data_IF_543000681495
#
_entry.id   IF_543000681495
#
_cell.length_a   1.000
_cell.length_b   1.000
_cell.length_c   1.000
_cell.angle_alpha   90.00
_cell.angle_beta   90.00
_cell.angle_gamma   90.00
#
_symmetry.space_group_name_H-M   'P 1'
#
loop_
_entity.id
_entity.type
_entity.pdbx_description
1 polymer ?
#
# COMPACT_ATOMS: atom_id res chain seq x y z
N UNK A 1 13.87 2.95 8.58
CA UNK A 1 12.86 3.68 9.37
C UNK A 1 12.86 5.38 8.54
N UNK A 2 11.58 5.74 9.02
CA UNK A 2 11.81 7.12 8.25
C UNK A 2 13.04 8.23 8.23
N UNK A 3 12.71 8.75 6.97
CA UNK A 3 14.20 9.37 6.92
C UNK A 3 15.43 8.44 6.59
N UNK A 4 15.39 7.69 6.70
CA UNK A 4 16.94 6.47 6.56
C UNK A 4 16.97 6.96 5.22
N UNK A 5 18.37 6.72 4.64
CA UNK A 5 18.43 6.68 3.55
C UNK A 5 19.63 5.37 2.97
N UNK A 6 19.50 4.68 2.14
CA UNK A 6 19.44 3.55 1.35
C UNK A 6 20.71 4.40 0.13
N UNK A 7 21.92 3.70 -0.19
CA UNK A 7 22.66 4.03 -1.12
C UNK A 7 22.31 3.19 -1.99
N UNK A 8 22.11 3.38 -3.09
CA UNK A 8 22.20 2.25 -4.42
C UNK A 8 23.40 3.08 -5.64
N UNK A 9 24.20 2.54 -5.92
CA UNK A 9 25.30 2.75 -6.39
C UNK A 9 25.67 4.20 -6.20
N UNK A 10 25.51 5.13 -6.90
CA UNK A 10 25.78 6.53 -6.94
C UNK A 10 24.19 7.03 -7.17
N UNK A 11 23.19 6.67 -6.47
CA UNK A 11 22.06 7.15 -6.27
C UNK A 11 21.92 6.95 -4.76
N UNK A 12 20.93 7.40 -3.97
CA UNK A 12 19.89 7.37 -2.56
C UNK A 12 18.56 7.31 -3.04
N UNK A 13 18.34 6.35 -2.05
CA UNK A 13 16.82 6.35 -1.94
C UNK A 13 16.44 6.73 -0.14
N UNK A 14 15.50 7.35 -0.52
CA UNK A 14 15.14 8.10 0.97
C UNK A 14 13.27 6.87 1.13
N UNK A 15 13.87 6.89 2.27
CA UNK A 15 12.64 5.91 3.14
C UNK A 15 11.23 6.92 3.98
N UNK A 16 10.13 6.95 3.38
CA UNK A 16 8.77 7.51 4.16
C UNK A 16 8.06 6.65 4.84
N UNK A 17 8.03 6.94 6.24
CA UNK A 17 7.38 5.95 6.35
C UNK A 17 5.41 6.65 6.43
N UNK A 18 4.95 5.62 5.56
CA UNK A 18 3.31 5.58 5.26
C UNK A 18 2.40 4.50 5.73
N UNK A 19 2.18 4.62 7.03
CA UNK A 19 1.02 3.73 7.92
C UNK A 19 -0.01 4.18 7.52
N UNK A 20 -0.83 2.93 7.41
CA UNK A 20 -2.17 3.46 7.67
C UNK A 20 -2.79 1.92 7.20
N UNK A 21 -2.69 1.30 5.60
CA UNK A 21 -2.88 0.00 5.24
C UNK A 21 -2.27 -0.85 6.11
N UNK A 22 -1.21 -0.88 6.39
CA UNK A 22 -0.49 -1.42 7.60
C UNK A 22 0.59 -0.65 8.12
N UNK A 23 0.72 -0.75 9.67
CA UNK A 23 1.84 -0.28 10.67
C UNK A 23 3.03 -0.02 10.04
N UNK A 24 3.65 -0.92 9.03
CA UNK A 24 4.69 -0.85 8.23
C UNK A 24 5.01 -0.89 7.15
N UNK A 25 3.92 -0.10 6.76
CA UNK A 25 4.15 0.47 5.14
C UNK A 25 5.35 1.67 4.76
N UNK A 26 5.86 1.70 3.64
CA UNK A 26 6.60 2.64 3.64
C UNK A 26 6.90 2.87 2.08
N UNK A 27 7.20 4.39 1.47
CA UNK A 27 7.06 4.62 0.42
C UNK A 27 8.88 4.73 0.03
N UNK A 28 9.42 4.90 -1.25
CA UNK A 28 10.76 5.35 -1.43
C UNK A 28 11.06 6.37 -2.59
N UNK A 29 11.59 7.18 -2.28
CA UNK A 29 11.93 8.33 -3.16
C UNK A 29 13.68 8.22 -3.92
N UNK A 30 13.35 8.20 -5.01
CA UNK A 30 14.74 8.23 -5.65
C UNK A 30 14.32 9.36 -6.70
N UNK A 31 15.31 10.50 -6.47
CA UNK A 31 15.14 11.39 -7.21
C UNK A 31 13.61 12.15 -7.66
N UNK A 32 13.29 11.77 -8.72
CA UNK A 32 12.02 12.32 -9.23
C UNK A 32 11.03 10.93 -9.26
N UNK A 33 11.86 9.81 -8.71
CA UNK A 33 10.29 8.60 -8.86
C UNK A 33 10.55 8.46 -6.96
N UNK A 34 8.57 8.23 -6.98
CA UNK A 34 7.95 7.94 -5.54
C UNK A 34 7.33 6.25 -5.93
N UNK A 35 8.19 5.25 -5.46
CA UNK A 35 7.47 3.96 -5.13
C UNK A 35 6.93 3.79 -3.96
N UNK A 36 5.75 3.73 -4.37
CA UNK A 36 4.25 4.15 -2.89
C UNK A 36 4.22 2.83 -2.07
N UNK A 37 4.18 1.97 -2.64
CA UNK A 37 3.82 0.66 -2.02
C UNK A 37 2.05 0.36 -2.17
N UNK A 38 1.70 -0.07 -1.15
CA UNK A 38 0.48 -0.48 -0.87
C UNK A 38 -0.64 0.85 0.00
N UNK A 39 0.30 2.34 -0.38
CA UNK A 39 -0.25 3.51 -0.05
C UNK A 39 -1.39 3.87 -0.93
N UNK A 40 -0.86 3.94 -2.41
CA UNK A 40 -1.56 4.87 -3.39
C UNK A 40 -1.78 3.71 -4.19
N UNK A 41 -2.86 4.27 -5.33
CA UNK A 41 -3.33 3.77 -6.37
C UNK A 41 -3.61 4.44 -7.41
N UNK A 42 -3.45 4.53 -8.62
CA UNK A 42 -3.99 4.93 -10.13
C UNK A 42 -5.16 5.44 -9.17
N UNK A 43 -5.23 7.26 -10.06
CA UNK A 43 -6.11 8.08 -9.37
C UNK A 43 -7.88 7.64 -9.71
N UNK A 44 -7.67 6.44 -10.42
CA UNK A 44 -9.33 5.79 -10.80
C UNK A 44 -9.28 4.26 -9.60
N UNK A 45 -8.17 4.28 -9.54
CA UNK A 45 -8.50 3.20 -8.39
C UNK A 45 -8.34 3.47 -7.02
N UNK A 46 -7.90 4.77 -6.64
CA UNK A 46 -7.73 5.11 -5.06
C UNK A 46 -6.31 5.42 -4.60
N UNK A 47 -7.12 4.28 -3.40
CA UNK A 47 -6.24 4.01 -2.16
C UNK A 47 -6.22 2.49 -1.30
N UNK A 48 -5.56 2.11 -0.76
CA UNK A 48 -5.72 0.99 -0.48
C UNK A 48 -6.99 0.85 0.75
N UNK A 49 -6.95 -0.48 1.07
CA UNK A 49 -7.54 -0.73 2.48
C UNK A 49 -6.75 -0.48 3.61
N UNK A 50 -7.77 -0.47 4.58
CA UNK A 50 -7.14 -0.04 6.18
C UNK A 50 -7.89 -1.53 7.18
N UNK A 51 -8.39 -2.29 6.80
CA UNK A 51 -9.32 -3.11 7.82
C UNK A 51 -8.00 -4.25 7.91
N UNK A 52 -6.68 -4.39 7.56
CA UNK A 52 -5.75 -4.81 8.65
C UNK A 52 -5.48 -4.48 9.78
N UNK A 53 -4.78 -5.71 10.65
CA UNK A 53 -4.91 -5.92 12.02
C UNK A 53 -3.36 -4.16 11.83
N UNK A 54 -3.92 -3.42 12.73
CA UNK A 54 -3.04 -2.22 12.68
C UNK A 54 -3.30 -1.04 11.83
N UNK A 55 -4.25 -1.27 10.77
CA UNK A 55 -4.62 -0.48 9.58
C UNK A 55 -5.45 1.07 10.38
N UNK A 56 -5.57 2.03 9.56
CA UNK A 56 -6.17 2.99 10.42
C UNK A 56 -6.59 4.04 9.28
N UNK A 57 -8.09 3.88 8.79
CA UNK A 57 -8.36 5.16 7.53
C UNK A 57 -7.75 6.67 8.00
N UNK A 58 -7.36 7.09 9.07
CA UNK A 58 -7.09 8.24 9.25
C UNK A 58 -5.47 8.99 8.94
N UNK A 59 -5.11 7.76 10.14
CA UNK A 59 -3.57 7.61 9.49
C UNK A 59 -2.93 7.23 7.96
N UNK A 60 -4.08 6.16 7.31
CA UNK A 60 -3.68 6.10 5.84
C UNK A 60 -4.08 7.88 4.71
N UNK A 61 -4.94 8.44 5.50
CA UNK A 61 -4.83 10.13 4.33
C UNK A 61 -3.65 10.38 5.23
N UNK A 62 -3.18 11.05 6.65
CA UNK A 62 -2.48 11.90 6.54
C UNK A 62 -0.84 11.14 5.79
N UNK A 63 -0.57 9.89 5.66
CA UNK A 63 0.54 9.05 5.45
C UNK A 63 0.65 9.50 3.44
N UNK A 64 -0.43 9.33 3.00
CA UNK A 64 -0.80 9.96 1.72
C UNK A 64 -1.03 11.37 1.64
N UNK A 65 -1.05 12.22 2.07
CA UNK A 65 -1.20 13.78 2.26
C UNK A 65 0.58 14.76 2.44
N UNK A 66 1.22 13.34 3.32
CA UNK A 66 2.14 13.81 3.41
C UNK A 66 2.93 13.47 2.06
N UNK A 67 2.44 12.47 0.96
CA UNK A 67 3.13 11.75 -0.23
C UNK A 67 2.96 13.19 -1.47
N UNK A 68 2.07 13.90 -1.18
CA UNK A 68 1.30 14.62 -2.05
C UNK A 68 1.48 16.40 -1.69
N UNK A 69 2.35 16.14 -1.11
CA UNK A 69 3.45 17.45 -0.91
C UNK A 69 4.46 17.39 -1.08
N UNK A 70 5.40 16.72 -2.06
CA UNK A 70 6.52 16.32 -3.04
C UNK A 70 5.68 17.06 -4.26
N UNK A 71 6.86 17.82 -5.29
CA UNK A 71 6.70 18.25 -6.21
C UNK A 71 5.57 17.82 -7.11
N UNK A 72 4.48 18.52 -7.48
CA UNK A 72 3.70 17.91 -8.56
C UNK A 72 4.11 17.57 -10.21
N UNK A 73 5.40 17.29 -10.16
CA UNK A 73 5.75 16.43 -11.54
C UNK A 73 6.34 15.50 -10.91
N UNK A 74 6.69 14.98 -9.92
CA UNK A 74 7.18 13.82 -9.03
C UNK A 74 6.29 12.67 -9.52
N UNK A 75 7.19 11.91 -10.41
CA UNK A 75 6.76 10.68 -11.06
C UNK A 75 6.48 9.59 -9.79
N UNK A 76 5.12 8.79 -9.73
CA UNK A 76 4.49 8.03 -8.81
C UNK A 76 4.26 6.46 -9.28
N UNK A 77 5.53 5.93 -8.87
CA UNK A 77 5.05 4.47 -9.35
C UNK A 77 4.10 3.65 -8.90
N UNK A 78 3.39 2.89 -9.33
CA UNK A 78 2.11 1.91 -8.17
C UNK A 78 2.49 0.54 -8.19
N UNK A 79 2.26 -0.35 -6.95
CA UNK A 79 2.78 -1.47 -7.04
C UNK A 79 1.43 -2.79 -7.31
N UNK A 80 0.36 -2.12 -7.74
CA UNK A 80 -0.75 -2.61 -8.18
C UNK A 80 -1.90 -2.11 -8.62
N UNK A 81 -2.55 -2.14 -10.18
CA UNK A 81 -3.19 -1.57 -10.58
C UNK A 81 -4.51 -2.85 -11.14
N UNK A 82 -5.86 -2.20 -11.09
CA UNK A 82 -6.43 -3.00 -10.95
C UNK A 82 -7.26 -2.82 -12.42
N UNK A 83 -7.19 -2.00 -13.19
CA UNK A 83 -7.50 -1.41 -14.59
C UNK A 83 -9.29 -1.43 -14.52
N UNK A 84 -9.54 -0.41 -13.29
CA UNK A 84 -10.95 -0.13 -13.56
C UNK A 84 -11.68 0.52 -14.67
N UNK A 85 -12.97 -0.31 -15.05
CA UNK A 85 -13.78 -0.26 -16.52
C UNK A 85 -13.17 -0.84 -17.15
N UNK A 86 -12.00 -1.84 -17.70
CA UNK A 86 -11.57 -2.54 -18.42
C UNK A 86 -10.34 -1.73 -18.76
N UNK A 87 -9.91 -0.98 -18.69
CA UNK A 87 -8.47 -0.15 -18.47
C UNK A 87 -7.70 -0.78 -18.79
N UNK A 88 -6.68 -1.07 -20.02
CA UNK A 88 -5.25 -1.35 -19.88
C UNK A 88 -4.81 -1.07 -18.77
N UNK A 89 -3.51 -1.67 -18.02
CA UNK A 89 -3.10 -1.84 -16.73
C UNK A 89 -1.66 -0.70 -17.09
N UNK A 90 -1.84 0.34 -16.10
CA UNK A 90 -1.10 1.56 -15.96
C UNK A 90 -0.45 1.02 -14.62
N UNK A 91 1.71 2.05 -14.74
CA UNK A 91 1.97 1.43 -13.34
C UNK A 91 2.43 3.00 -12.99
N UNK A 92 2.37 4.08 -13.51
CA UNK A 92 3.00 5.46 -13.48
C UNK A 92 1.85 6.37 -13.68
N UNK A 93 2.08 7.66 -12.67
CA UNK A 93 1.18 8.76 -13.20
C UNK A 93 2.14 9.83 -12.17
N UNK A 94 1.50 11.30 -11.89
CA UNK A 94 2.31 11.91 -10.85
C UNK A 94 1.47 12.83 -9.98
N UNK A 95 2.29 13.27 -8.69
CA UNK A 95 1.18 14.05 -8.06
C UNK A 95 0.77 14.84 -7.88
N UNK A 96 0.74 15.45 -9.26
CA UNK A 96 -0.42 16.42 -9.60
C UNK A 96 -1.44 15.69 -10.09
N UNK A 97 -1.57 15.08 -10.81
CA UNK A 97 -2.45 13.88 -11.12
C UNK A 97 -3.27 13.66 -10.02
N UNK A 98 -2.95 13.05 -8.99
CA UNK A 98 -3.05 12.14 -7.77
C UNK A 98 -3.92 13.05 -6.91
N UNK A 99 -3.05 14.51 -6.99
CA UNK A 99 -4.07 15.66 -6.30
C UNK A 99 -5.40 16.42 -7.20
N UNK A 100 -5.25 15.79 -8.00
CA UNK A 100 -6.61 16.27 -9.43
C UNK A 100 -7.18 15.41 -9.49
N UNK A 101 -7.19 14.19 -9.19
CA UNK A 101 -7.96 13.41 -10.15
C UNK A 101 -8.01 11.78 -9.53
N UNK A 102 -7.40 11.97 -8.18
CA UNK A 102 -7.25 10.48 -7.09
C UNK A 102 -9.11 10.90 -6.88
N UNK A 103 -9.58 9.66 -7.00
CA UNK A 103 -11.53 9.15 -6.54
C UNK A 103 -11.37 9.30 -5.15
N UNK A 104 -10.35 9.10 -4.25
CA UNK A 104 -10.58 8.95 -2.73
C UNK A 104 -9.75 9.96 -1.94
N UNK A 105 -8.91 10.67 -2.43
CA UNK A 105 -7.59 11.51 -2.09
C UNK A 105 -7.12 12.78 -2.76
N UNK A 106 -8.04 13.57 -3.47
CA UNK A 106 -7.84 14.62 -4.48
C UNK A 106 -8.09 15.80 -3.47
N UNK A 107 -7.50 16.83 -3.66
CA UNK A 107 -7.30 18.07 -2.89
C UNK A 107 -8.41 18.74 -2.39
N UNK A 108 -9.59 18.02 -2.99
CA UNK A 108 -11.15 18.81 -2.64
C UNK A 108 -11.62 17.58 -0.93
N UNK A 109 -11.00 16.47 -0.96
CA UNK A 109 -11.58 15.49 -0.47
C UNK A 109 -11.04 15.62 1.78
N UNK A 110 -11.87 16.29 2.10
CA UNK A 110 -11.46 16.16 3.38
C UNK A 110 -11.40 14.69 4.65
N UNK A 111 -10.30 14.75 4.98
CA UNK A 111 -10.12 13.47 6.35
C UNK A 111 -11.06 13.07 6.51
N UNK A 112 -11.67 13.65 7.23
CA UNK A 112 -13.21 12.93 7.41
C UNK A 112 -14.32 12.24 6.89
N UNK A 113 -14.21 13.01 5.28
CA UNK A 113 -15.06 12.58 3.99
C UNK A 113 -13.48 10.95 3.51
N UNK A 114 -12.87 11.02 3.39
CA UNK A 114 -12.06 10.10 3.68
C UNK A 114 -12.28 9.01 4.46
N UNK A 115 -12.19 9.29 5.78
CA UNK A 115 -12.16 8.13 6.96
C UNK A 115 -13.93 7.40 6.87
N UNK A 116 -14.77 8.33 6.54
CA UNK A 116 -16.27 7.85 6.20
C UNK A 116 -16.06 6.54 5.13
N UNK A 117 -16.14 7.08 3.66
CA UNK A 117 -15.90 6.27 2.74
C UNK A 117 -14.92 5.19 2.78
N UNK A 118 -13.65 4.96 3.06
CA UNK A 118 -12.63 3.96 3.19
C UNK A 118 -13.23 2.96 4.19
N UNK A 119 -13.58 3.56 5.30
CA UNK A 119 -14.43 2.49 6.87
C UNK A 119 -15.49 1.78 5.86
N UNK A 120 -16.36 2.54 5.85
CA UNK A 120 -17.42 2.32 4.46
C UNK A 120 -17.15 0.95 3.79
N UNK A 121 -16.37 1.30 3.02
CA UNK A 121 -16.00 0.39 1.51
C UNK A 121 -14.99 -1.10 2.47
N UNK A 122 -14.23 -0.48 2.87
CA UNK A 122 -13.73 -2.02 4.11
C UNK A 122 -14.70 -2.76 4.40
N UNK A 123 -15.51 -2.12 5.12
CA UNK A 123 -16.23 -3.65 5.64
C UNK A 123 -17.29 -4.52 4.61
N UNK A 124 -17.11 -4.04 2.89
CA UNK A 124 -17.55 -4.76 2.05
C UNK A 124 -17.14 -5.68 1.72
N UNK A 125 -15.60 -5.24 1.67
CA UNK A 125 -14.37 -6.06 1.49
C UNK A 125 -13.95 -7.61 1.96
N UNK A 126 -14.09 -8.37 1.26
CA UNK A 126 -14.03 -9.81 1.97
C UNK A 126 -12.45 -9.93 2.18
N UNK A 127 -11.86 -10.98 2.88
CA UNK A 127 -9.99 -11.34 3.27
C UNK A 127 -9.52 -11.75 1.63
N UNK A 128 -8.11 -10.94 1.64
CA UNK A 128 -7.87 -11.56 0.26
C UNK A 128 -7.75 -12.74 0.33
N UNK A 129 -7.78 -13.24 -1.08
CA UNK A 129 -8.01 -14.85 -1.22
C UNK A 129 -6.38 -15.66 -0.68
N UNK A 130 -5.28 -14.96 -1.14
CA UNK A 130 -3.92 -15.34 -0.67
C UNK A 130 -3.44 -15.04 0.46
N UNK A 131 -3.97 -14.29 1.52
CA UNK A 131 -3.36 -14.11 2.34
C UNK A 131 -2.79 -14.71 3.41
N UNK A 132 -3.50 -15.35 3.48
CA UNK A 132 -2.84 -16.72 4.85
C UNK A 132 -1.44 -17.58 4.28
N UNK A 133 -1.48 -17.85 3.13
CA UNK A 133 -0.30 -18.56 2.83
C UNK A 133 0.30 -17.64 2.32
N UNK A 134 0.58 -16.33 1.91
CA UNK A 134 1.16 -14.83 2.00
C UNK A 134 1.97 -14.60 3.28
N UNK A 135 1.48 -14.55 4.07
CA UNK A 135 1.41 -14.21 5.19
C UNK A 135 2.85 -15.24 5.64
N UNK A 136 2.17 -16.17 5.80
CA UNK A 136 3.92 -16.98 6.02
C UNK A 136 4.73 -17.38 5.20
N UNK A 137 4.86 -16.81 4.08
CA UNK A 137 6.04 -16.66 3.08
C UNK A 137 6.64 -15.33 3.44
N UNK A 138 5.69 -14.42 3.29
CA UNK A 138 6.44 -13.04 3.60
C UNK A 138 6.84 -12.39 5.00
N UNK A 139 6.49 -13.11 6.22
CA UNK A 139 7.05 -12.90 7.23
C UNK A 139 8.97 -13.97 7.56
N UNK A 140 8.70 -14.61 6.43
CA UNK A 140 10.27 -14.87 5.91
C UNK A 140 10.95 -14.37 4.67
N UNK A 141 10.51 -13.40 4.58
CA UNK A 141 11.37 -12.72 2.94
C UNK A 141 11.37 -13.57 2.37
N UNK A 142 10.16 -14.54 1.85
CA UNK A 142 10.02 -15.28 1.11
C UNK A 142 10.54 -16.67 1.03
N UNK A 143 11.26 -17.32 2.31
CA UNK A 143 11.67 -17.98 2.28
C UNK A 143 10.28 -19.41 2.69
N UNK A 144 10.09 -20.51 2.13
CA UNK A 144 9.08 -21.42 2.55
C UNK A 144 9.31 -21.85 3.97
N UNK A 145 8.24 -22.22 5.40
CA UNK A 145 8.38 -22.86 6.44
C UNK A 145 9.17 -24.36 6.52
N UNK A 146 9.81 -24.72 7.53
CA UNK A 146 10.78 -25.79 7.75
C UNK A 146 9.25 -27.25 7.42
N UNK A 147 10.49 -28.43 6.54
CA UNK A 147 9.59 -29.52 6.41
C UNK A 147 9.37 -30.32 7.84
N UNK A 148 7.89 -30.60 8.09
CA UNK A 148 7.78 -31.47 9.07
C UNK A 148 8.23 -32.55 9.13
N UNK A 149 8.05 -33.63 10.43
CA UNK A 149 8.75 -35.00 10.67
C UNK A 149 8.29 -35.92 9.66
N UNK A 150 7.08 -35.45 8.74
CA UNK A 150 6.95 -36.35 7.63
C UNK A 150 7.82 -36.25 6.35
N UNK A 151 8.76 -35.13 6.21
CA UNK A 151 9.50 -34.18 5.41
C UNK A 151 8.96 -33.62 4.55
N UNK A 152 7.42 -33.21 4.63
CA UNK A 152 6.69 -32.33 3.88
C UNK A 152 6.62 -30.75 4.60
N UNK A 153 6.90 -30.07 3.79
CA UNK A 153 6.39 -28.61 3.69
C UNK A 153 5.07 -28.45 3.59
N UNK A 154 4.68 -27.59 4.29
CA UNK A 154 2.82 -27.32 4.97
C UNK A 154 2.61 -25.54 5.09
N UNK A 155 1.92 -25.17 4.39
CA UNK A 155 1.10 -23.52 4.70
C UNK A 155 0.56 -23.87 5.80
N UNK A 156 0.07 -23.65 6.84
CA UNK A 156 -1.07 -24.06 7.71
C UNK A 156 -1.80 -22.46 7.87
N UNK A 157 -2.96 -23.23 8.33
CA UNK A 157 -4.39 -22.61 8.71
C UNK A 157 -4.42 -22.64 9.92
N UNK A 158 -4.84 -21.38 10.35
CA UNK A 158 -5.39 -21.49 12.29
C UNK A 158 -6.85 -21.59 11.52
N UNK A 159 -7.34 -22.51 12.61
CA UNK A 159 -8.23 -22.90 13.03
C UNK A 159 -8.97 -21.87 14.00
N UNK A 160 -10.38 -21.21 13.98
CA UNK A 160 -10.61 -20.45 15.06
C UNK A 160 -9.64 -19.20 15.60
N UNK A 161 -8.66 -18.82 14.63
CA UNK A 161 -7.98 -17.57 14.96
C UNK A 161 -8.36 -16.26 14.57
N UNK A 162 -9.28 -16.48 13.28
CA UNK A 162 -9.64 -14.98 12.94
C UNK A 162 -11.21 -15.22 12.68
N UNK A 163 -11.48 -14.15 13.54
CA UNK A 163 -13.40 -13.76 13.68
C UNK A 163 -13.74 -13.31 13.26
#
# INVERSE_FOLDING_TARGET
RDGDRIALGNLEIEVIHTPGHTPACMAYQLGDALFVGDTLFMPDAGTARCDFPGGDAATLYRSIHKLLELPGATRVFMCHDYGPNDRELEYETTIAEERERNIHVKDSVSEDEFVRMRTARDKTLGMPHLILPSLQVNVRAGEFPKAEDNGLVYLKIPINAFK
#
